data_IF_214729048133
#
_entry.id   IF_214729048133
#
_cell.length_a   1.000
_cell.length_b   1.000
_cell.length_c   1.000
_cell.angle_alpha   90.00
_cell.angle_beta   90.00
_cell.angle_gamma   90.00
#
_symmetry.space_group_name_H-M   'P 1'
#
loop_
_entity.id
_entity.type
_entity.pdbx_description
1 polymer ?
#
# COMPACT_ATOMS: atom_id res chain seq x y z
N UNK A 1 14.25 -9.17 -3.96
CA UNK A 1 14.08 -8.36 -4.86
C UNK A 1 12.59 -8.82 -5.32
N UNK A 2 11.64 -8.13 -4.64
CA UNK A 2 10.37 -8.83 -5.67
C UNK A 2 10.10 -7.98 -6.85
N UNK A 3 10.19 -9.38 -7.80
CA UNK A 3 10.47 -8.91 -9.06
C UNK A 3 8.97 -9.26 -9.67
N UNK A 4 7.94 -8.54 -8.48
CA UNK A 4 6.67 -9.10 -9.16
C UNK A 4 5.96 -7.81 -9.46
N UNK A 5 6.33 -7.06 -10.45
CA UNK A 5 5.83 -5.70 -11.12
C UNK A 5 4.32 -4.99 -10.70
N UNK A 6 4.34 -4.65 -9.56
CA UNK A 6 2.77 -4.30 -8.89
C UNK A 6 2.61 -3.30 -10.38
N UNK A 7 1.52 -3.79 -11.30
CA UNK A 7 0.90 -3.42 -12.47
C UNK A 7 0.00 -2.31 -12.27
N UNK A 8 -0.46 -1.42 -12.87
CA UNK A 8 -1.70 -0.08 -12.85
C UNK A 8 -2.81 -1.36 -12.34
N UNK A 9 -3.64 -0.93 -11.52
CA UNK A 9 -4.92 -1.68 -11.48
C UNK A 9 -4.95 -2.99 -10.91
N UNK A 10 -3.71 -3.31 -10.38
CA UNK A 10 -3.76 -4.37 -9.33
C UNK A 10 -4.81 -4.42 -8.34
N UNK A 11 -5.20 -5.24 -7.60
CA UNK A 11 -5.75 -5.21 -6.48
C UNK A 11 -5.04 -6.00 -5.72
N UNK A 12 -4.52 -5.97 -4.07
CA UNK A 12 -3.73 -6.99 -3.64
C UNK A 12 -4.82 -7.52 -2.17
N UNK A 13 -4.70 -8.66 -1.60
CA UNK A 13 -5.04 -9.04 -0.06
C UNK A 13 -4.00 -8.67 0.59
N UNK A 14 -4.87 -7.57 1.66
CA UNK A 14 -4.10 -7.23 2.97
C UNK A 14 -3.84 -8.00 3.86
N UNK A 15 -3.08 -8.14 5.15
CA UNK A 15 -2.79 -9.08 6.29
C UNK A 15 -4.05 -9.21 6.80
N UNK A 16 -5.47 -8.49 7.16
CA UNK A 16 -6.83 -8.88 7.58
C UNK A 16 -7.54 -9.27 6.53
N UNK A 17 -7.18 -9.46 5.13
CA UNK A 17 -8.05 -10.40 4.48
C UNK A 17 -8.51 -9.23 3.74
N UNK A 18 -8.54 -7.78 3.44
CA UNK A 18 -8.87 -7.17 2.92
C UNK A 18 -8.42 -6.83 1.45
N UNK A 19 -9.39 -6.52 0.78
CA UNK A 19 -8.86 -5.90 -0.86
C UNK A 19 -8.69 -4.63 -0.83
N UNK A 20 -7.07 -4.47 -1.61
CA UNK A 20 -6.48 -3.01 -1.61
C UNK A 20 -7.59 -1.96 -2.52
N UNK A 21 -7.57 -0.85 -2.81
CA UNK A 21 -8.00 -0.48 -3.75
C UNK A 21 -6.93 -0.66 -4.70
N UNK A 22 -7.22 -0.27 -6.24
CA UNK A 22 -6.76 -0.42 -7.51
C UNK A 22 -5.26 0.43 -7.00
N UNK A 23 -4.28 -0.50 -7.41
CA UNK A 23 -3.04 0.45 -7.35
C UNK A 23 -2.35 1.29 -9.11
N UNK A 24 -2.36 2.55 -7.96
CA UNK A 24 -2.15 3.87 -9.15
C UNK A 24 -1.40 3.85 -10.32
N UNK A 25 -1.93 4.96 -11.12
CA UNK A 25 -1.89 4.49 -12.42
C UNK A 25 -0.25 4.83 -12.36
N UNK A 26 0.59 3.91 -13.63
CA UNK A 26 1.99 4.10 -13.73
C UNK A 26 1.80 5.54 -14.58
N UNK A 27 2.86 6.58 -14.36
CA UNK A 27 3.20 7.70 -14.64
C UNK A 27 5.02 7.78 -15.35
N UNK A 28 5.22 8.22 -16.24
CA UNK A 28 6.12 8.85 -16.82
C UNK A 28 7.75 9.44 -16.27
N UNK A 29 7.09 9.85 -15.15
CA UNK A 29 7.81 10.39 -14.27
C UNK A 29 7.92 9.65 -13.07
N UNK A 30 9.58 9.22 -12.85
CA UNK A 30 9.66 8.21 -11.42
C UNK A 30 8.95 9.21 -10.39
N UNK A 31 9.30 10.27 -10.10
CA UNK A 31 8.79 11.08 -8.53
C UNK A 31 7.61 10.82 -8.21
N UNK A 32 6.84 11.25 -9.43
CA UNK A 32 5.02 10.88 -9.73
C UNK A 32 4.32 10.03 -9.28
N UNK A 33 5.43 8.82 -9.89
CA UNK A 33 5.11 7.53 -9.80
C UNK A 33 5.23 7.09 -8.07
N UNK A 34 6.45 7.33 -8.03
CA UNK A 34 6.85 6.93 -6.25
C UNK A 34 6.06 7.84 -5.40
N UNK A 35 5.64 8.90 -5.76
CA UNK A 35 4.85 10.05 -4.88
C UNK A 35 3.36 8.81 -5.02
N UNK A 36 3.01 9.07 -6.31
CA UNK A 36 1.64 8.24 -6.11
C UNK A 36 1.46 6.87 -5.10
N UNK A 37 2.22 5.84 -5.33
CA UNK A 37 2.60 4.79 -4.89
C UNK A 37 2.29 5.03 -3.16
N UNK A 38 3.21 5.67 -2.83
CA UNK A 38 3.26 6.28 -1.37
C UNK A 38 1.53 6.80 -1.09
N UNK A 39 1.34 7.75 -1.88
CA UNK A 39 -0.18 7.91 -1.80
C UNK A 39 -1.30 6.87 -1.67
N UNK A 40 -1.08 5.81 -2.56
CA UNK A 40 -1.60 4.80 -2.03
C UNK A 40 -1.50 3.85 -0.88
N UNK A 41 -0.17 3.49 -0.56
CA UNK A 41 -0.14 3.25 0.47
C UNK A 41 -0.55 3.55 1.91
N UNK A 42 -0.43 4.92 2.09
CA UNK A 42 -0.80 5.25 2.87
C UNK A 42 -1.78 5.28 3.22
N UNK A 43 -2.99 5.55 2.21
CA UNK A 43 -4.27 4.78 2.33
C UNK A 43 -4.97 3.97 2.65
N UNK A 44 -4.40 2.77 2.22
CA UNK A 44 -4.38 1.37 2.69
C UNK A 44 -3.82 1.04 3.84
N UNK A 45 -3.18 1.96 4.41
CA UNK A 45 -2.23 1.35 6.07
C UNK A 45 -3.55 2.21 7.25
N UNK A 46 -4.09 3.61 6.80
CA UNK A 46 -5.26 3.58 7.47
C UNK A 46 -6.45 3.55 7.18
N UNK A 47 -7.07 2.55 5.83
CA UNK A 47 -8.18 1.20 5.73
C UNK A 47 -7.85 0.84 6.78
N UNK A 48 -6.80 -0.20 6.69
CA UNK A 48 -6.04 -1.65 7.70
C UNK A 48 -6.29 -1.16 8.88
N UNK A 49 -5.58 0.05 9.39
CA UNK A 49 -5.92 0.28 10.92
C UNK A 49 -7.25 0.73 11.60
N UNK A 50 -8.25 1.60 10.60
CA UNK A 50 -9.79 1.45 10.94
C UNK A 50 -10.04 0.12 10.52
N UNK A 51 -10.21 -0.44 9.84
CA UNK A 51 -10.59 -2.29 9.94
C UNK A 51 -10.05 -2.91 11.05
N UNK A 52 -9.38 -2.59 11.45
CA UNK A 52 -8.55 -3.59 13.06
C UNK A 52 -8.75 -2.92 14.05
N UNK A 53 -9.58 -1.67 13.94
CA UNK A 53 -9.31 -0.37 15.34
C UNK A 53 -8.12 -0.12 15.95
N UNK A 54 -6.94 -0.38 15.42
CA UNK A 54 -5.42 -0.48 15.63
C UNK A 54 -5.25 1.84 15.84
N UNK A 55 -5.83 2.37 16.45
CA UNK A 55 -5.36 3.55 17.19
C UNK A 55 -3.97 4.06 17.11
N UNK A 56 -2.76 3.19 17.33
CA UNK A 56 -1.79 3.52 16.90
C UNK A 56 -1.54 3.71 15.66
N UNK A 57 -1.18 2.67 14.89
CA UNK A 57 -0.90 2.58 13.48
C UNK A 57 -1.58 3.02 13.00
N UNK A 58 -3.19 3.58 13.03
CA UNK A 58 -4.19 5.11 12.27
C UNK A 58 -3.37 6.07 12.47
N UNK A 59 -3.04 7.00 13.86
CA UNK A 59 -2.05 7.57 14.01
C UNK A 59 -0.97 7.86 13.19
N UNK A 60 -0.28 6.83 13.13
CA UNK A 60 1.22 6.62 12.41
C UNK A 60 0.75 6.54 11.22
N UNK A 61 0.23 5.97 10.67
CA UNK A 61 -0.30 6.73 9.03
C UNK A 61 -0.85 7.67 8.59
N UNK A 62 -1.61 8.72 9.40
CA UNK A 62 -1.81 9.54 9.28
C UNK A 62 -1.07 10.87 8.94
N UNK A 63 -0.21 10.56 10.06
CA UNK A 63 0.86 11.55 9.90
C UNK A 63 2.61 11.73 8.88
N UNK A 64 2.17 10.09 8.10
CA UNK A 64 3.58 10.14 6.99
C UNK A 64 3.11 11.06 6.05
N UNK A 65 4.16 11.58 5.51
CA UNK A 65 4.21 13.10 4.55
C UNK A 65 4.51 11.84 3.19
N UNK A 66 3.88 11.95 2.01
CA UNK A 66 4.55 11.12 0.66
C UNK A 66 5.11 12.07 -0.30
N UNK A 67 5.62 13.37 -0.05
CA UNK A 67 6.59 13.96 -0.54
C UNK A 67 7.75 14.12 0.34
N UNK A 68 8.12 13.44 1.50
CA UNK A 68 9.19 13.26 2.32
C UNK A 68 9.32 11.91 2.82
N UNK A 69 8.76 10.64 2.30
CA UNK A 69 8.59 9.49 2.97
C UNK A 69 9.92 8.68 2.52
N UNK A 70 10.73 8.26 3.95
CA UNK A 70 11.53 7.27 3.99
C UNK A 70 11.29 5.85 3.41
N UNK A 71 12.87 5.42 3.08
CA UNK A 71 12.41 3.73 3.11
C UNK A 71 11.96 3.04 4.05
N UNK A 72 12.30 3.16 5.33
CA UNK A 72 12.22 2.67 6.56
C UNK A 72 10.75 3.02 6.67
N UNK A 73 10.24 4.23 6.45
CA UNK A 73 8.49 4.30 6.41
C UNK A 73 7.76 3.81 5.83
N UNK A 74 8.13 3.35 3.99
CA UNK A 74 7.89 2.48 3.34
C UNK A 74 7.72 0.78 3.68
N UNK A 75 8.79 0.63 4.25
CA UNK A 75 9.19 -0.93 4.47
C UNK A 75 8.09 -1.33 5.88
N UNK A 76 7.77 -0.19 6.62
CA UNK A 76 7.20 -0.71 7.79
C UNK A 76 5.24 -0.43 7.55
N UNK A 77 5.25 0.42 6.63
CA UNK A 77 3.71 0.21 6.09
C UNK A 77 3.69 -1.07 4.75
N UNK A 78 4.60 -1.14 4.36
CA UNK A 78 4.12 -2.54 3.86
C UNK A 78 3.96 -3.76 4.62
N UNK A 79 4.84 -4.12 5.75
CA UNK A 79 5.23 -4.86 6.66
C UNK A 79 3.72 -4.91 7.44
N UNK A 80 2.95 -3.77 7.70
CA UNK A 80 1.51 -3.48 8.36
C UNK A 80 0.73 -3.63 7.54
N UNK A 81 0.64 -3.12 6.46
CA UNK A 81 -0.30 -4.13 5.65
C UNK A 81 -0.25 -4.92 4.94
N UNK A 82 0.80 -6.10 4.46
CA UNK A 82 0.54 -6.96 3.74
C UNK A 82 1.52 -7.96 4.36
N UNK A 83 2.12 -7.48 5.67
CA UNK A 83 2.74 -8.29 6.44
C UNK A 83 4.34 -8.80 6.00
N UNK A 84 4.71 -10.05 5.40
CA UNK A 84 6.00 -10.62 4.81
C UNK A 84 5.87 -10.22 3.11
N UNK A 85 6.00 -9.14 2.67
CA UNK A 85 5.89 -8.57 1.02
C UNK A 85 6.66 -9.96 0.33
N UNK A 86 7.16 -10.74 0.56
CA UNK A 86 7.44 -11.82 -0.53
C UNK A 86 5.93 -12.71 -0.23
N UNK A 87 4.86 -12.54 0.31
CA UNK A 87 3.80 -13.11 0.02
C UNK A 87 2.68 -12.22 -0.83
N UNK A 88 3.24 -11.22 -1.58
CA UNK A 88 1.84 -10.18 -1.80
C UNK A 88 1.13 -11.10 -3.28
N UNK A 89 -0.09 -11.21 -2.63
CA UNK A 89 -0.99 -12.41 -3.59
C UNK A 89 -1.71 -11.40 -4.09
N UNK A 90 -2.08 -11.49 -5.33
CA UNK A 90 -2.75 -10.53 -6.35
C UNK A 90 -4.05 -11.39 -6.31
N UNK A 91 -5.64 -10.09 -5.75
CA UNK A 91 -6.85 -10.80 -5.89
C UNK A 91 -7.04 -10.88 -7.06
N UNK A 92 -7.78 -11.84 -7.41
CA UNK A 92 -8.59 -12.36 -8.43
C UNK A 92 -10.31 -11.68 -8.46
N UNK A 93 -10.30 -10.57 -8.67
CA UNK A 93 -11.41 -9.14 -8.36
C UNK A 93 -12.13 -9.58 -10.33
N UNK A 94 -13.27 -10.62 -10.22
CA UNK A 94 -13.91 -10.25 -11.25
C UNK A 94 -14.20 -8.67 -11.64
N UNK A 95 -13.94 -7.84 -12.58
CA UNK A 95 -14.62 -7.06 -13.15
C UNK A 95 -15.66 -7.25 -14.02
N UNK A 96 -17.05 -7.62 -13.50
CA UNK A 96 -18.24 -7.68 -13.97
C UNK A 96 -18.53 -6.45 -15.27
#
# INVERSE_FOLDING_TARGET
>A
MINTMIAHNDIFVTRSGRHTEQHPKIYKSANRMLKAHREWLKNEGIAEATKNKDDYNLILCQSLNPNNWSQADQELTLLYVFGDVTELTKANVNTN
#
